data_IF_682474483620
#
_entry.id   IF_682474483620
#
_cell.length_a   1.000
_cell.length_b   1.000
_cell.length_c   1.000
_cell.angle_alpha   90.00
_cell.angle_beta   90.00
_cell.angle_gamma   90.00
#
_symmetry.space_group_name_H-M   'P 1'
#
loop_
_entity.id
_entity.type
_entity.pdbx_description
1 polymer ?
#
# COMPACT_ATOMS: atom_id res chain seq x y z
N UNK A 1 -9.29 -0.49 -15.63
CA UNK A 1 -9.38 -0.10 -14.16
C UNK A 1 -9.92 1.49 -13.84
N UNK A 2 -11.02 1.26 -13.14
CA UNK A 2 -11.47 2.94 -12.74
C UNK A 2 -11.23 2.90 -11.23
N UNK A 3 -11.27 1.55 -10.61
CA UNK A 3 -10.81 1.55 -9.11
C UNK A 3 -10.48 0.55 -8.62
N UNK A 4 -9.11 0.80 -8.22
CA UNK A 4 -7.99 0.43 -7.09
C UNK A 4 -8.17 0.46 -4.98
N UNK A 5 -8.60 -0.49 -5.14
CA UNK A 5 -8.18 -0.54 -3.63
C UNK A 5 -7.74 -1.05 -3.11
N UNK A 6 -6.57 -0.17 -1.93
CA UNK A 6 -5.82 -0.97 -1.68
C UNK A 6 -5.35 -1.23 0.23
N UNK A 7 -4.51 -1.61 0.20
CA UNK A 7 -3.86 -1.89 1.76
C UNK A 7 -3.01 -2.21 2.02
N UNK A 8 -1.58 -1.73 2.92
CA UNK A 8 -0.90 -1.45 3.10
C UNK A 8 -0.01 -2.58 4.62
N UNK A 9 0.81 -3.50 4.84
CA UNK A 9 1.03 -4.27 5.97
C UNK A 9 2.70 -3.97 5.52
N UNK A 10 2.86 -3.12 7.02
CA UNK A 10 3.88 -2.07 7.43
C UNK A 10 4.93 -2.32 8.48
N UNK A 11 6.03 -2.36 8.28
CA UNK A 11 6.96 -2.43 9.70
C UNK A 11 7.73 -1.12 9.68
N UNK A 12 8.03 -0.58 11.27
CA UNK A 12 8.78 0.53 11.32
C UNK A 12 9.30 0.14 12.70
N UNK A 13 10.94 0.35 13.40
CA UNK A 13 10.94 0.03 14.72
C UNK A 13 10.42 0.95 15.89
N UNK A 14 10.12 1.79 15.39
CA UNK A 14 8.97 3.42 15.66
C UNK A 14 7.77 2.88 15.99
N UNK A 15 7.38 3.41 17.73
CA UNK A 15 5.78 2.87 18.08
C UNK A 15 5.27 4.03 16.98
N UNK A 16 3.87 3.43 16.11
CA UNK A 16 3.14 4.32 15.32
C UNK A 16 2.40 5.09 16.47
N UNK A 17 1.71 4.55 17.38
CA UNK A 17 0.40 4.81 18.26
C UNK A 17 0.87 5.95 19.14
N UNK A 18 2.41 6.46 19.31
CA UNK A 18 3.11 7.16 20.19
C UNK A 18 3.42 8.84 19.30
N UNK A 19 4.06 7.65 17.70
CA UNK A 19 4.51 8.71 16.74
C UNK A 19 3.67 9.40 16.17
N UNK A 20 2.83 8.76 15.47
CA UNK A 20 2.26 8.95 14.70
C UNK A 20 2.83 8.50 12.98
N UNK A 21 1.78 8.70 12.49
CA UNK A 21 1.87 7.82 11.31
C UNK A 21 3.61 8.78 10.18
N UNK A 22 3.40 9.93 10.30
CA UNK A 22 4.60 10.62 9.60
C UNK A 22 6.07 10.57 10.01
N UNK A 23 6.20 10.21 11.38
CA UNK A 23 7.47 9.67 11.96
C UNK A 23 7.80 8.04 11.80
N UNK A 24 6.95 7.25 12.00
CA UNK A 24 6.48 6.05 11.80
C UNK A 24 6.66 5.63 10.26
N UNK A 25 6.53 6.73 9.05
CA UNK A 25 6.59 6.23 7.97
C UNK A 25 8.11 6.51 7.41
N UNK A 26 8.82 8.14 8.21
CA UNK A 26 10.00 8.09 8.03
C UNK A 26 11.36 7.63 8.80
N UNK A 27 11.06 6.47 9.56
CA UNK A 27 12.14 5.76 10.14
C UNK A 27 12.89 5.22 9.11
N UNK A 28 14.49 5.27 9.37
CA UNK A 28 15.12 4.66 8.20
C UNK A 28 15.01 2.87 8.51
N UNK A 29 14.61 2.66 9.07
CA UNK A 29 13.82 1.09 8.68
C UNK A 29 12.46 0.33 7.85
N UNK A 30 11.72 1.94 7.96
CA UNK A 30 10.08 1.47 7.50
C UNK A 30 10.48 0.80 6.27
N UNK A 31 9.65 -0.14 6.56
CA UNK A 31 9.28 -1.29 5.20
C UNK A 31 7.90 -1.34 4.92
N UNK A 32 7.25 -1.85 3.69
CA UNK A 32 6.11 -2.18 3.03
C UNK A 32 6.47 -3.41 2.55
N UNK A 33 6.11 -4.63 3.75
CA UNK A 33 5.68 -5.48 3.85
C UNK A 33 4.80 -6.56 2.45
N UNK A 34 3.65 -5.78 2.75
CA UNK A 34 2.48 -6.71 1.76
C UNK A 34 1.81 -5.64 1.58
N UNK A 35 1.31 -6.01 0.13
CA UNK A 35 0.49 -4.72 -0.91
C UNK A 35 -1.29 -5.62 -0.88
N UNK A 36 -1.83 -5.20 -0.56
CA UNK A 36 -3.61 -5.87 -0.39
C UNK A 36 -3.72 -5.05 -1.88
N UNK A 37 -4.69 -5.60 -3.01
CA UNK A 37 -5.41 -5.09 -4.08
C UNK A 37 -6.72 -5.45 -4.41
N UNK A 38 -7.40 -4.79 -4.86
CA UNK A 38 -8.60 -5.11 -5.64
C UNK A 38 -9.04 -4.33 -7.18
N UNK A 39 -8.92 -4.68 -7.95
CA UNK A 39 -9.05 -3.99 -9.14
C UNK A 39 -10.75 -3.92 -9.10
N UNK A 40 -11.12 -2.89 -9.58
CA UNK A 40 -12.49 -2.85 -10.07
C UNK A 40 -13.60 -3.74 -8.87
N UNK A 41 -13.17 -3.82 -7.56
CA UNK A 41 -14.11 -4.81 -6.68
C UNK A 41 -13.89 -6.39 -7.10
N UNK A 42 -13.15 -6.88 -8.05
CA UNK A 42 -12.14 -8.18 -8.11
C UNK A 42 -11.95 -8.87 -6.76
N UNK A 43 -11.83 -9.90 -6.58
CA UNK A 43 -10.68 -10.76 -5.74
C UNK A 43 -9.84 -10.18 -5.41
N UNK A 44 -9.31 -9.82 -3.78
CA UNK A 44 -7.98 -9.45 -3.27
C UNK A 44 -6.81 -10.08 -3.98
N UNK A 45 -6.43 -9.84 -4.08
CA UNK A 45 -4.63 -10.14 -4.29
C UNK A 45 -4.15 -9.61 -2.94
N UNK A 46 -2.57 -10.07 -2.44
CA UNK A 46 -1.83 -10.22 -1.82
C UNK A 46 -0.44 -10.43 -2.70
N UNK A 47 0.42 -9.12 -2.78
CA UNK A 47 1.79 -9.11 -2.84
C UNK A 47 2.56 -9.39 -1.87
N UNK A 48 3.48 -10.59 -1.54
CA UNK A 48 4.49 -9.74 -0.29
C UNK A 48 5.83 -9.76 -0.56
N UNK A 49 6.04 -8.42 -0.45
CA UNK A 49 7.41 -7.53 -0.80
C UNK A 49 8.23 -8.37 0.01
N UNK A 50 7.94 -8.31 1.42
CA UNK A 50 9.02 -9.15 2.39
C UNK A 50 9.68 -10.52 2.05
N UNK A 51 8.72 -11.23 0.96
CA UNK A 51 9.31 -12.37 -0.04
C UNK A 51 9.72 -12.32 -1.15
N UNK A 52 9.72 -11.25 -1.75
CA UNK A 52 10.51 -10.63 -2.88
C UNK A 52 9.62 -10.92 -4.20
N UNK A 53 8.20 -11.14 -3.64
CA UNK A 53 7.22 -10.73 -4.82
C UNK A 53 6.89 -10.01 -5.28
N UNK A 54 6.41 -9.15 -6.57
CA UNK A 54 6.63 -7.83 -7.59
C UNK A 54 5.35 -7.78 -7.85
N UNK A 55 4.98 -6.49 -7.88
CA UNK A 55 3.43 -5.81 -7.85
C UNK A 55 3.35 -6.16 -9.29
N UNK A 56 2.40 -6.56 -10.18
CA UNK A 56 2.08 -6.05 -11.65
C UNK A 56 2.48 -4.45 -12.07
N UNK A 57 2.89 -4.76 -13.56
CA UNK A 57 3.20 -3.29 -13.98
C UNK A 57 1.89 -2.81 -14.20
N UNK A 58 0.74 -3.28 -14.52
CA UNK A 58 -0.29 -3.07 -14.57
C UNK A 58 -1.07 -2.31 -13.59
N UNK A 59 -0.87 -3.07 -12.22
CA UNK A 59 -1.40 -1.98 -11.06
C UNK A 59 -0.16 -1.18 -10.35
N UNK A 60 1.23 -1.34 -10.82
CA UNK A 60 2.07 -0.07 -10.54
C UNK A 60 1.38 1.12 -10.89
N UNK A 61 1.27 1.09 -12.55
CA UNK A 61 1.15 2.22 -13.25
C UNK A 61 0.00 2.65 -12.44
N UNK A 62 -1.33 1.89 -12.51
CA UNK A 62 -2.62 2.77 -11.98
C UNK A 62 -2.20 3.41 -10.85
N UNK A 63 -1.68 2.54 -9.68
CA UNK A 63 -1.23 3.76 -8.79
C UNK A 63 -0.94 5.50 -8.95
N UNK A 64 0.07 5.73 -10.22
CA UNK A 64 -0.17 7.14 -10.32
C UNK A 64 -0.91 7.70 -11.88
N UNK A 65 -1.84 7.07 -12.37
CA UNK A 65 -2.69 7.60 -12.96
C UNK A 65 -3.95 8.02 -12.49
N UNK A 66 -3.81 9.41 -12.63
CA UNK A 66 -5.15 10.44 -12.11
C UNK A 66 -6.39 10.00 -12.33
N UNK A 67 -6.55 8.95 -14.18
CA UNK A 67 -7.99 9.13 -13.94
C UNK A 67 -8.69 7.41 -13.13
N UNK A 68 -7.19 6.70 -12.47
CA UNK A 68 -8.33 5.40 -11.75
C UNK A 68 -8.25 6.73 -10.39
N UNK A 69 -9.47 6.18 -9.73
CA UNK A 69 -9.83 6.58 -8.16
C UNK A 69 -9.32 5.40 -7.24
N UNK A 70 -8.51 5.68 -6.28
CA UNK A 70 -7.84 4.88 -5.21
C UNK A 70 -8.42 4.91 -4.10
N UNK A 71 -8.95 3.75 -3.80
CA UNK A 71 -9.66 3.39 -2.25
C UNK A 71 -9.04 3.24 -1.31
N UNK A 72 -8.60 3.84 -0.09
CA UNK A 72 -7.86 2.80 0.75
C UNK A 72 -8.45 3.69 2.49
N UNK A 73 -8.93 2.46 3.30
CA UNK A 73 -9.31 3.40 4.88
C UNK A 73 -7.79 3.75 5.32
N UNK A 74 -8.07 5.55 5.59
CA UNK A 74 -6.83 6.51 5.80
C UNK A 74 -6.11 6.31 4.43
N UNK A 75 -6.13 6.68 3.28
CA UNK A 75 -5.41 6.69 2.56
C UNK A 75 -4.70 7.88 2.21
N UNK A 76 -4.41 8.70 3.44
CA UNK A 76 -3.41 9.74 3.48
C UNK A 76 -2.18 9.22 4.36
N UNK A 77 -2.25 7.97 4.96
CA UNK A 77 -1.34 6.85 4.85
C UNK A 77 -0.62 5.87 3.60
N UNK A 78 -1.69 5.09 3.55
CA UNK A 78 -1.63 4.16 2.31
C UNK A 78 -0.68 4.76 0.75
#
# INVERSE_FOLDING_TARGET
>A
MENLSIDLETFSSVNLGKCGVYKYAESDDFEILLFGYSVDGSEVQVVDLAQGETIPDTVLSALTDETVTKWAFNAQFE
#
